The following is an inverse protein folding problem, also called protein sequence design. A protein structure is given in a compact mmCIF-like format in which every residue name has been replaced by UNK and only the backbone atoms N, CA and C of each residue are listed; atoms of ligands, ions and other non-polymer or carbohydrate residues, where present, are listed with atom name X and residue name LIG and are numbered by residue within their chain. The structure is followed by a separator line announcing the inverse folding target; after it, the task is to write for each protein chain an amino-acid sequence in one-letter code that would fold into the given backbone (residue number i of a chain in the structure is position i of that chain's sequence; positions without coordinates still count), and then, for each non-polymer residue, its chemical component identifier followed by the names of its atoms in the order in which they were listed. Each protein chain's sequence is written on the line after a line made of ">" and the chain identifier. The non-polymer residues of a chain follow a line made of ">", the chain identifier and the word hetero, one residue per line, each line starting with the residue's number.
data_IF_851056693778
#
_entry.id   IF_851056693778
#
_cell.length_a   1.000
_cell.length_b   1.000
_cell.length_c   1.000
_cell.angle_alpha   90.00
_cell.angle_beta   90.00
_cell.angle_gamma   90.00
#
_symmetry.space_group_name_H-M   'P 1'
#
loop_
_entity.id
_entity.type
_entity.pdbx_description
1 polymer ?
#
# COMPACT_ATOMS: atom_id res chain seq x y z
N UNK A 1 75.75 22.64 28.02
CA UNK A 1 76.24 21.42 27.58
C UNK A 1 75.63 20.25 27.96
N UNK A 2 75.38 19.13 27.26
CA UNK A 2 75.41 17.83 27.47
C UNK A 2 73.63 17.90 28.13
N UNK A 3 72.80 17.12 26.72
CA UNK A 3 71.55 16.14 27.37
C UNK A 3 72.08 15.47 28.17
N UNK A 4 70.78 14.48 28.93
CA UNK A 4 70.58 12.68 28.77
C UNK A 4 69.16 12.67 29.47
N UNK A 5 68.30 12.08 28.73
CA UNK A 5 67.52 11.06 29.07
C UNK A 5 66.02 11.32 30.09
N UNK A 6 64.93 11.14 29.87
CA UNK A 6 64.60 9.37 28.39
C UNK A 6 62.49 9.94 28.53
N UNK A 7 62.30 9.12 27.64
CA UNK A 7 61.17 8.34 27.02
C UNK A 7 59.88 8.50 28.15
N UNK A 8 58.85 9.31 27.09
CA UNK A 8 57.55 8.87 26.81
C UNK A 8 56.77 8.44 25.88
N UNK A 9 56.69 7.35 25.27
CA UNK A 9 56.03 7.16 24.10
C UNK A 9 54.53 6.74 24.38
N UNK A 10 53.87 7.93 24.05
CA UNK A 10 52.49 8.60 24.32
C UNK A 10 51.95 8.15 22.14
N UNK A 11 51.67 6.62 22.07
CA UNK A 11 50.88 6.09 20.85
C UNK A 11 49.45 6.86 20.91
N UNK A 12 49.56 7.90 20.53
CA UNK A 12 48.15 8.22 19.96
C UNK A 12 47.67 7.64 18.98
N UNK A 13 46.14 6.60 19.82
CA UNK A 13 45.52 5.77 18.70
C UNK A 13 44.33 7.20 18.46
N UNK A 14 44.16 7.37 17.44
CA UNK A 14 43.54 8.17 16.73
C UNK A 14 41.87 6.85 16.62
N UNK A 15 41.44 7.15 17.17
CA UNK A 15 39.91 6.29 16.72
C UNK A 15 39.41 7.11 15.68
N UNK A 16 39.63 6.61 14.64
CA UNK A 16 38.42 6.94 13.46
C UNK A 16 37.09 6.19 13.66
N UNK A 17 36.05 7.19 14.48
CA UNK A 17 34.97 5.96 14.26
C UNK A 17 34.57 6.60 13.04
N UNK A 18 34.68 5.58 11.54
CA UNK A 18 33.75 5.48 10.33
C UNK A 18 32.36 5.20 10.93
N UNK A 19 31.62 6.38 11.02
CA UNK A 19 30.07 5.68 10.92
C UNK A 19 29.40 5.79 9.62
N UNK A 20 29.41 4.59 9.24
CA UNK A 20 28.92 4.11 8.09
C UNK A 20 26.84 3.81 8.80
N UNK A 21 26.73 5.10 8.04
CA UNK A 21 25.11 5.19 7.85
C UNK A 21 25.15 4.17 6.99
N UNK A 22 24.28 2.87 7.46
CA UNK A 22 23.93 1.86 6.34
C UNK A 22 22.40 2.68 6.40
N UNK A 23 22.53 3.16 5.29
CA UNK A 23 21.14 3.52 4.58
C UNK A 23 20.65 2.16 4.75
N UNK A 24 19.55 2.28 5.83
CA UNK A 24 18.05 0.87 5.62
C UNK A 24 17.74 1.55 4.79
N UNK A 25 17.04 0.18 3.34
CA UNK A 25 16.07 1.03 2.60
C UNK A 25 14.79 0.74 3.23
N UNK A 26 14.37 2.51 3.80
CA UNK A 26 12.61 2.51 3.80
C UNK A 26 11.97 2.04 2.37
N UNK A 27 10.91 0.70 3.28
CA UNK A 27 10.65 0.29 2.54
C UNK A 27 9.60 0.87 2.97
N UNK A 28 8.56 1.44 1.67
CA UNK A 28 7.25 2.19 1.70
C UNK A 28 5.98 1.64 2.40
N UNK A 29 6.52 0.49 2.27
CA UNK A 29 5.04 -0.78 2.98
C UNK A 29 5.61 -1.25 3.67
N UNK A 30 6.16 -0.50 4.86
CA UNK A 30 6.27 -0.97 6.22
C UNK A 30 5.24 -1.64 7.21
N UNK A 31 5.09 -2.82 7.98
CA UNK A 31 3.95 -3.04 8.44
C UNK A 31 3.40 -2.34 9.21
N UNK A 32 2.13 -2.55 9.11
CA UNK A 32 0.58 -1.51 9.55
C UNK A 32 1.56 -0.64 10.69
N UNK A 33 1.72 0.30 10.72
CA UNK A 33 2.76 0.28 11.99
C UNK A 33 2.32 0.75 12.99
N UNK A 34 2.80 1.43 14.32
CA UNK A 34 2.54 1.57 15.72
C UNK A 34 1.35 2.70 15.87
N UNK A 35 1.81 3.48 14.90
CA UNK A 35 1.10 5.02 14.23
C UNK A 35 -0.50 4.71 14.31
N UNK A 36 -1.23 3.89 13.88
CA UNK A 36 -2.28 3.00 13.63
C UNK A 36 -3.08 2.80 14.61
N UNK A 37 -1.88 2.85 15.93
CA UNK A 37 -2.49 2.22 17.40
C UNK A 37 -2.41 3.92 18.37
N UNK A 38 -2.34 4.70 17.81
CA UNK A 38 -1.73 6.34 17.83
C UNK A 38 -2.47 6.87 17.18
N UNK A 39 -3.84 6.85 16.24
CA UNK A 39 -4.74 7.67 15.52
C UNK A 39 -4.77 8.94 15.56
N UNK A 40 -4.95 9.57 17.05
CA UNK A 40 -4.62 10.68 17.74
C UNK A 40 -3.41 11.72 17.59
N UNK A 41 -2.63 10.97 18.10
CA UNK A 41 -1.15 11.56 18.10
C UNK A 41 -0.29 11.82 16.62
N UNK A 42 -0.97 11.00 15.40
CA UNK A 42 -0.33 11.32 14.39
C UNK A 42 -1.19 11.87 13.23
N UNK A 43 -2.14 12.59 14.00
CA UNK A 43 -3.62 13.42 13.22
C UNK A 43 -2.66 14.80 12.57
N UNK A 44 -2.05 15.54 12.94
CA UNK A 44 -1.03 16.44 12.56
C UNK A 44 -0.53 15.49 11.06
N UNK A 45 0.26 14.36 11.36
CA UNK A 45 1.11 14.08 10.13
C UNK A 45 0.20 13.43 9.16
N UNK A 46 -0.86 12.98 9.34
CA UNK A 46 -1.90 12.67 8.25
C UNK A 46 -1.99 13.67 7.35
N UNK A 47 -2.37 14.79 8.12
CA UNK A 47 -2.92 15.82 7.58
C UNK A 47 -2.21 16.85 6.59
N UNK A 48 -1.33 16.61 7.11
CA UNK A 48 0.52 17.47 5.94
C UNK A 48 0.44 16.08 4.84
N UNK A 49 0.51 14.87 5.12
CA UNK A 49 0.70 14.13 4.18
C UNK A 49 -0.31 14.22 3.05
N UNK A 50 -1.74 14.39 3.62
CA UNK A 50 -3.11 14.36 2.47
C UNK A 50 -2.68 15.62 1.98
N UNK A 51 -2.21 17.04 2.38
CA UNK A 51 -1.69 18.26 1.71
C UNK A 51 -0.71 17.97 0.99
N UNK A 52 0.50 17.76 1.19
CA UNK A 52 1.63 16.90 0.16
C UNK A 52 1.46 16.02 -0.58
N UNK A 53 0.57 15.12 -0.64
CA UNK A 53 -0.28 14.06 -1.70
C UNK A 53 -0.76 14.73 -2.97
N UNK A 54 -1.58 15.76 -2.58
CA UNK A 54 -2.46 16.55 -3.47
C UNK A 54 -1.65 17.51 -4.45
N UNK A 55 -0.70 18.16 -3.43
CA UNK A 55 0.36 19.15 -3.89
C UNK A 55 1.42 18.27 -5.21
N UNK A 56 1.82 17.17 -4.69
CA UNK A 56 2.37 16.49 -5.55
C UNK A 56 1.84 16.20 -7.10
N UNK A 57 0.98 15.71 -6.92
CA UNK A 57 -0.36 14.98 -8.06
C UNK A 57 -0.84 16.54 -8.49
N UNK A 58 -0.85 17.85 -8.05
CA UNK A 58 -1.31 18.82 -8.34
C UNK A 58 -0.24 19.57 -9.53
N UNK A 59 0.81 19.50 -9.34
CA UNK A 59 2.47 19.33 -9.68
C UNK A 59 2.64 18.37 -10.98
N UNK A 60 2.43 17.42 -10.59
CA UNK A 60 2.67 16.55 -11.81
C UNK A 60 1.27 16.71 -12.99
N UNK A 61 -0.06 16.70 -12.64
CA UNK A 61 -1.24 16.85 -13.33
C UNK A 61 -1.18 18.01 -14.33
N UNK A 62 -0.14 19.45 -14.02
CA UNK A 62 0.23 20.45 -14.03
C UNK A 62 1.40 20.57 -15.37
N UNK A 63 2.35 19.75 -14.78
CA UNK A 63 3.18 19.30 -15.99
C UNK A 63 2.83 18.75 -16.90
N UNK A 64 1.93 17.83 -16.86
CA UNK A 64 1.15 16.73 -18.24
C UNK A 64 0.55 17.67 -18.85
N UNK A 65 -0.46 18.70 -18.54
CA UNK A 65 -1.29 19.60 -18.89
C UNK A 65 -0.07 20.53 -19.95
N UNK A 66 0.95 20.53 -19.23
CA UNK A 66 1.51 22.03 -20.22
C UNK A 66 2.55 21.53 -20.71
N UNK A 67 3.28 20.24 -20.91
CA UNK A 67 4.34 19.69 -21.43
C UNK A 67 3.97 18.55 -22.17
N UNK A 68 2.84 17.87 -21.74
CA UNK A 68 2.74 16.14 -22.32
C UNK A 68 3.09 15.13 -21.54
N UNK A 69 2.64 14.05 -21.89
CA UNK A 69 3.47 12.76 -20.76
C UNK A 69 4.68 12.54 -20.79
N UNK A 70 5.48 12.72 -21.93
CA UNK A 70 7.15 12.55 -21.52
C UNK A 70 7.69 13.25 -20.51
N UNK A 71 6.91 14.14 -19.92
CA UNK A 71 7.57 15.45 -19.18
C UNK A 71 7.24 15.11 -17.85
N UNK A 72 6.57 14.03 -17.80
CA UNK A 72 6.03 13.36 -16.13
C UNK A 72 6.63 11.81 -16.36
N UNK A 73 6.60 11.75 -14.86
CA UNK A 73 6.91 9.63 -14.77
C UNK A 73 5.80 9.47 -13.62
N UNK A 74 4.44 8.47 -14.63
CA UNK A 74 3.02 8.37 -13.99
C UNK A 74 3.55 7.62 -13.04
N UNK A 75 4.39 6.27 -12.39
CA UNK A 75 4.82 5.61 -11.56
C UNK A 75 4.92 6.25 -10.32
N UNK A 76 5.39 7.14 -10.32
CA UNK A 76 6.01 8.17 -9.18
C UNK A 76 4.44 8.29 -8.45
N UNK A 77 3.17 8.12 -8.89
CA UNK A 77 2.02 8.33 -8.62
C UNK A 77 1.77 7.16 -7.41
N UNK A 78 2.64 5.75 -7.80
CA UNK A 78 2.26 4.99 -6.73
C UNK A 78 3.49 4.79 -5.63
N UNK A 79 4.18 5.65 -6.15
CA UNK A 79 5.44 6.03 -5.11
C UNK A 79 5.41 6.98 -3.64
N UNK A 80 4.44 7.80 -4.40
CA UNK A 80 4.12 8.95 -3.47
C UNK A 80 2.95 8.46 -2.44
N UNK A 81 1.99 7.81 -3.03
CA UNK A 81 0.80 6.67 -2.13
C UNK A 81 1.87 6.11 -0.96
N UNK A 82 2.84 5.23 -1.48
CA UNK A 82 3.33 4.39 -0.38
C UNK A 82 4.25 4.81 0.59
N UNK A 83 4.83 5.92 0.02
CA UNK A 83 5.44 7.03 0.95
C UNK A 83 4.77 7.61 2.10
N UNK A 84 3.81 7.63 2.40
CA UNK A 84 2.75 8.78 3.54
C UNK A 84 2.25 7.01 4.38
N UNK A 85 2.35 7.67 5.71
CA UNK A 85 1.66 7.11 6.47
C UNK A 85 0.18 7.15 6.87
N UNK A 86 -0.46 7.69 6.29
CA UNK A 86 -1.42 8.16 6.07
C UNK A 86 -2.49 6.88 5.40
N UNK A 87 -1.58 6.18 4.07
CA UNK A 87 -2.09 5.16 3.49
C UNK A 87 -2.38 4.03 4.61
N UNK A 88 -1.76 3.36 5.09
CA UNK A 88 -2.07 2.32 6.44
C UNK A 88 -3.23 3.12 7.46
N UNK A 89 -2.88 4.26 8.06
CA UNK A 89 -4.41 4.69 8.67
C UNK A 89 -5.99 4.68 7.96
N UNK A 90 -5.62 5.02 6.97
CA UNK A 90 -7.01 4.72 5.76
C UNK A 90 -7.29 3.33 5.87
N UNK A 91 -6.74 2.86 5.55
CA UNK A 91 -6.37 1.07 5.22
C UNK A 91 -7.25 0.18 6.13
N UNK A 92 -6.83 0.54 7.36
CA UNK A 92 -6.85 0.01 8.71
C UNK A 92 -8.54 0.26 9.32
N UNK A 93 -8.71 1.42 9.15
CA UNK A 93 -10.15 2.68 9.47
C UNK A 93 -11.41 2.56 8.50
N UNK A 94 -11.07 2.79 7.09
CA UNK A 94 -12.53 2.71 6.29
C UNK A 94 -12.15 2.60 4.76
N UNK A 95 -11.80 1.35 4.60
CA UNK A 95 -11.67 0.45 3.42
C UNK A 95 -12.30 0.78 1.78
N UNK A 96 -13.31 1.07 1.93
CA UNK A 96 -14.18 1.72 1.11
C UNK A 96 -14.01 3.07 0.39
N UNK A 97 -13.05 3.99 1.49
CA UNK A 97 -12.67 5.45 1.01
C UNK A 97 -11.11 4.95 0.55
N UNK A 98 -10.09 4.09 1.04
CA UNK A 98 -9.37 3.82 0.73
C UNK A 98 -9.18 3.01 -0.83
N UNK A 99 -10.13 2.35 -1.41
CA UNK A 99 -10.73 1.79 -2.31
C UNK A 99 -10.70 2.90 -3.47
N UNK A 100 -11.37 4.12 -3.32
CA UNK A 100 -11.58 5.66 -4.14
C UNK A 100 -10.21 6.28 -4.05
N UNK A 101 -9.56 6.45 -3.42
CA UNK A 101 -8.14 7.16 -3.05
C UNK A 101 -7.28 6.36 -4.42
N UNK A 102 -7.16 4.66 -4.02
CA UNK A 102 -6.93 4.05 -5.18
C UNK A 102 -6.86 4.32 -6.84
N UNK A 103 -8.35 4.15 -6.70
CA UNK A 103 -9.13 4.50 -8.16
C UNK A 103 -8.70 5.80 -8.24
N UNK A 104 -8.33 7.13 -8.25
CA UNK A 104 -8.31 8.31 -8.25
C UNK A 104 -6.90 8.16 -8.56
N UNK A 105 -6.07 7.85 -7.58
CA UNK A 105 -4.84 8.00 -8.09
C UNK A 105 -4.60 6.88 -9.31
N UNK A 106 -4.86 5.48 -9.98
CA UNK A 106 -4.47 5.09 -10.82
C UNK A 106 -5.59 5.41 -12.21
N UNK A 107 -6.76 6.67 -12.11
CA UNK A 107 -7.30 7.05 -12.61
C UNK A 107 -6.75 8.05 -13.36
N UNK A 108 -5.66 8.81 -12.40
CA UNK A 108 -4.56 10.26 -12.96
C UNK A 108 -3.77 9.21 -13.66
N UNK A 109 -2.82 8.31 -13.06
CA UNK A 109 -1.56 7.31 -13.80
C UNK A 109 -2.49 6.83 -15.47
N UNK A 110 -3.75 6.19 -15.58
CA UNK A 110 -4.03 5.57 -16.73
C UNK A 110 -4.04 6.96 -17.59
N UNK A 111 -4.95 7.90 -17.35
CA UNK A 111 -4.99 9.27 -17.86
C UNK A 111 -3.99 9.88 -19.02
N UNK A 112 -2.61 10.06 -17.48
CA UNK A 112 -1.04 10.13 -18.43
C UNK A 112 -0.86 9.29 -19.39
N UNK A 113 -0.28 7.85 -19.03
CA UNK A 113 -0.22 6.65 -19.58
C UNK A 113 -0.80 6.37 -21.07
N UNK A 114 -2.08 6.63 -21.58
CA UNK A 114 -2.86 6.52 -22.24
C UNK A 114 -3.04 7.94 -23.25
N UNK A 115 -2.39 8.67 -22.47
CA UNK A 115 -2.39 10.26 -23.16
C UNK A 115 -3.41 10.26 -23.57
N UNK A 116 -4.24 10.78 -22.57
CA UNK A 116 -5.58 11.18 -22.47
C UNK A 116 -5.64 12.67 -22.43
N UNK A 117 -6.55 13.24 -22.89
CA UNK A 117 -6.44 15.08 -22.84
C UNK A 117 -6.28 15.29 -21.30
N UNK A 118 -5.65 16.01 -21.10
CA UNK A 118 -5.07 16.93 -19.04
C UNK A 118 -6.59 16.80 -18.42
N UNK A 119 -7.86 17.45 -19.11
CA UNK A 119 -8.82 17.76 -18.57
C UNK A 119 -9.74 16.12 -17.72
N UNK A 120 -9.35 14.98 -18.34
CA UNK A 120 -9.57 14.00 -17.76
C UNK A 120 -8.26 13.53 -16.92
N UNK A 121 -7.65 13.54 -16.85
CA UNK A 121 -6.52 13.62 -15.44
C UNK A 121 -6.98 14.27 -14.41
N UNK A 122 -7.43 15.71 -14.69
CA UNK A 122 -7.40 16.77 -13.83
C UNK A 122 -9.27 16.12 -12.95
N UNK A 123 -9.86 15.78 -13.67
CA UNK A 123 -11.19 14.72 -13.46
C UNK A 123 -10.53 13.99 -12.47
N UNK A 124 -9.77 13.13 -12.26
CA UNK A 124 -9.70 12.02 -11.51
C UNK A 124 -8.47 12.32 -10.76
N UNK A 125 -7.85 13.44 -10.43
CA UNK A 125 -7.58 13.93 -9.88
C UNK A 125 -8.44 14.55 -8.10
N UNK A 126 -9.37 15.58 -9.30
CA UNK A 126 -10.98 15.76 -8.50
C UNK A 126 -11.04 14.74 -7.79
N UNK A 127 -11.03 13.63 -7.88
CA UNK A 127 -12.24 12.19 -7.60
C UNK A 127 -11.19 11.74 -6.30
N UNK A 128 -9.55 11.71 -6.41
CA UNK A 128 -8.47 11.05 -5.75
C UNK A 128 -8.43 12.43 -4.38
N UNK A 129 -8.53 13.78 -4.81
CA UNK A 129 -7.92 14.50 -3.47
C UNK A 129 -9.79 14.69 -2.84
N UNK A 130 -10.84 14.37 -3.44
CA UNK A 130 -12.01 14.48 -2.38
C UNK A 130 -12.27 13.17 -1.78
N UNK A 131 -11.20 11.78 -2.53
CA UNK A 131 -11.35 10.57 -1.57
C UNK A 131 -10.27 10.57 -0.66
N UNK A 132 -9.20 11.65 -0.74
CA UNK A 132 -7.91 11.54 0.25
C UNK A 132 -9.01 12.51 1.00
N UNK A 133 -9.66 13.55 1.14
CA UNK A 133 -10.28 14.38 2.09
C UNK A 133 -10.98 13.77 3.02
N UNK A 134 -12.01 12.94 2.36
CA UNK A 134 -12.78 11.76 2.64
C UNK A 134 -12.09 10.91 3.92
N UNK A 135 -10.92 10.15 3.38
CA UNK A 135 -10.42 9.72 4.33
C UNK A 135 -9.52 10.18 6.00
N UNK A 136 -9.11 11.81 5.76
CA UNK A 136 -8.77 12.04 6.36
C UNK A 136 -10.38 12.46 7.59
N UNK A 137 -11.29 12.59 6.84
CA UNK A 137 -12.36 12.72 8.06
C UNK A 137 -13.00 11.60 8.74
N UNK A 138 -12.67 10.34 7.82
CA UNK A 138 -12.62 9.14 8.29
C UNK A 138 -11.25 8.74 9.57
N UNK A 139 -10.53 8.85 9.46
CA UNK A 139 -9.35 8.82 9.99
C UNK A 139 -9.41 9.57 11.47
N UNK A 140 -10.00 11.18 11.37
CA UNK A 140 -10.28 11.98 12.48
C UNK A 140 -11.36 11.49 13.69
N UNK A 141 -12.68 10.37 12.82
CA UNK A 141 -13.41 9.72 13.31
C UNK A 141 -12.83 8.44 13.86
N UNK A 142 -11.80 7.80 13.54
CA UNK A 142 -11.86 6.80 13.98
C UNK A 142 -11.05 6.90 14.75
N UNK A 143 -9.98 8.31 15.41
CA UNK A 143 -9.30 8.85 16.24
C UNK A 143 -10.08 8.92 17.41
N UNK A 144 -10.96 9.77 17.51
CA UNK A 144 -12.10 9.42 18.36
C UNK A 144 -12.89 8.56 19.20
N UNK A 145 -13.10 7.49 18.00
CA UNK A 145 -13.44 6.24 18.26
C UNK A 145 -12.21 5.26 19.32
N UNK A 146 -11.32 5.48 19.22
CA UNK A 146 -10.29 4.57 19.65
C UNK A 146 -9.57 5.23 21.29
N UNK A 147 -10.11 6.36 21.41
CA UNK A 147 -9.65 7.26 22.90
C UNK A 147 -10.81 7.30 23.24
N UNK A 148 -11.83 6.76 22.98
CA UNK A 148 -13.00 6.35 23.73
C UNK A 148 -12.64 4.65 23.85
N UNK A 149 -11.99 4.00 23.83
CA UNK A 149 -11.75 2.85 23.64
C UNK A 149 -12.84 1.38 22.77
N UNK A 150 -13.20 1.99 21.85
CA UNK A 150 -14.38 1.80 21.06
C UNK A 150 -13.92 0.94 19.43
N UNK A 151 -12.78 1.25 19.97
CA UNK A 151 -11.81 0.64 18.79
C UNK A 151 -10.52 -0.64 19.29
N UNK A 152 -11.14 -2.31 18.50
CA UNK A 152 -9.56 -2.88 18.85
C UNK A 152 -8.27 -2.19 18.38
N UNK A 153 -6.99 -2.87 18.95
CA UNK A 153 -6.16 -2.48 18.78
C UNK A 153 -5.90 -3.45 17.32
N UNK A 154 -5.59 -2.66 16.34
CA UNK A 154 -5.18 -3.12 15.33
C UNK A 154 -4.15 -4.09 15.72
N UNK A 155 -3.95 -5.23 15.46
CA UNK A 155 -2.82 -6.30 15.76
C UNK A 155 -2.09 -6.70 14.06
N UNK A 156 -1.20 -6.36 14.02
CA UNK A 156 -0.34 -6.97 12.17
C UNK A 156 -1.39 -8.23 12.09
N UNK A 157 -1.35 -8.46 11.27
CA UNK A 157 -1.90 -9.74 10.45
C UNK A 157 -1.24 -10.36 10.18
N UNK A 158 -0.05 -11.04 10.80
CA UNK A 158 0.38 -12.65 11.17
C UNK A 158 -0.61 -13.13 11.28
N UNK A 159 -1.30 -14.03 10.80
CA UNK A 159 -2.37 -15.05 11.44
C UNK A 159 -1.64 -15.95 12.34
N UNK A 160 -1.33 -16.62 13.69
CA UNK A 160 -0.55 -17.50 14.28
C UNK A 160 -1.10 -18.83 13.92
N UNK A 161 -0.87 -19.18 12.48
CA UNK A 161 -0.70 -20.74 12.40
C UNK A 161 -1.14 -21.34 11.11
N UNK A 162 -1.47 -20.13 10.35
CA UNK A 162 -1.24 -20.48 8.70
C UNK A 162 -0.08 -20.04 7.68
N UNK A 163 0.52 -20.98 6.89
CA UNK A 163 1.73 -20.52 6.01
C UNK A 163 0.88 -19.22 5.26
N UNK A 164 1.97 -18.44 4.87
CA UNK A 164 1.64 -17.36 3.75
C UNK A 164 1.53 -18.25 2.46
N UNK A 165 1.62 -19.22 1.75
CA UNK A 165 0.96 -20.30 0.97
C UNK A 165 -0.29 -20.08 1.11
N UNK A 166 -0.69 -20.93 2.34
CA UNK A 166 -1.77 -21.22 2.39
C UNK A 166 -3.31 -20.11 2.87
N UNK A 167 -2.36 -18.80 3.20
CA UNK A 167 -2.70 -17.75 3.15
C UNK A 167 -3.73 -17.70 1.81
N UNK A 168 -3.17 -17.75 0.37
CA UNK A 168 -3.22 -17.60 -0.82
C UNK A 168 -4.32 -18.81 -1.43
N UNK A 169 -4.34 -19.66 -0.56
CA UNK A 169 -5.47 -20.30 -0.92
C UNK A 169 -6.75 -20.06 -0.69
N UNK A 170 -6.62 -19.17 1.07
CA UNK A 170 -7.73 -18.38 1.68
C UNK A 170 -8.78 -17.63 0.78
N UNK A 171 -7.68 -16.44 0.48
CA UNK A 171 -7.80 -15.33 -0.57
C UNK A 171 -8.41 -16.17 -1.88
N UNK A 172 -8.03 -17.01 -2.96
CA UNK A 172 -9.23 -17.64 -3.83
C UNK A 172 -10.27 -18.07 -3.56
N UNK A 173 -10.22 -18.26 -2.34
CA UNK A 173 -11.50 -19.15 -1.94
C UNK A 173 -12.79 -18.08 -1.78
N UNK A 174 -11.73 -16.90 -0.88
CA UNK A 174 -13.04 -15.65 -0.82
C UNK A 174 -12.90 -14.41 -2.20
N UNK A 175 -12.34 -14.83 -3.07
CA UNK A 175 -12.90 -14.26 -4.42
C UNK A 175 -13.98 -14.92 -5.23
N UNK A 176 -13.81 -16.36 -4.82
CA UNK A 176 -14.93 -17.17 -5.82
C UNK A 176 -16.13 -16.68 -5.04
N UNK A 177 -16.25 -16.65 -3.65
CA UNK A 177 -17.32 -15.84 -2.76
C UNK A 177 -17.80 -14.84 -3.17
N UNK A 178 -16.83 -13.54 -3.45
CA UNK A 178 -17.55 -12.61 -4.28
C UNK A 178 -18.02 -12.75 -5.47
N UNK A 179 -17.57 -13.92 -6.36
CA UNK A 179 -18.77 -14.33 -7.55
C UNK A 179 -19.88 -14.75 -7.03
N UNK A 180 -20.01 -15.44 -6.67
CA UNK A 180 -21.13 -16.19 -5.65
C UNK A 180 -22.06 -14.99 -4.89
N UNK A 181 -21.90 -13.57 -4.55
CA UNK A 181 -22.41 -12.95 -4.03
C UNK A 181 -22.47 -12.01 -5.03
N UNK A 182 -21.88 -11.36 -6.09
CA UNK A 182 -22.54 -10.97 -6.81
C UNK A 182 -23.41 -11.21 -7.96
N UNK A 183 -23.16 -12.67 -8.35
CA UNK A 183 -24.53 -13.39 -8.89
C UNK A 183 -25.47 -13.20 -8.19
N UNK A 184 -25.92 -13.37 -6.48
CA UNK A 184 -26.73 -12.60 -5.90
C UNK A 184 -27.48 -11.77 -5.58
N UNK A 185 -27.01 -10.58 -6.53
CA UNK A 185 -27.22 -9.34 -6.62
C UNK A 185 -26.91 -8.68 -5.38
N UNK A 186 -25.29 -9.02 -4.44
CA UNK A 186 -25.35 -8.65 -3.45
C UNK A 186 -24.13 -7.95 -3.48
N UNK A 187 -23.80 -6.65 -4.45
CA UNK A 187 -22.91 -6.21 -4.81
C UNK A 187 -22.56 -5.65 -3.88
N UNK A 188 -23.12 -5.02 -2.60
CA UNK A 188 -22.40 -4.80 -1.50
C UNK A 188 -21.33 -5.30 -0.81
N UNK A 189 -22.16 -6.42 -0.32
CA UNK A 189 -21.41 -7.81 0.46
C UNK A 189 -20.36 -8.42 -0.50
N UNK A 190 -20.36 -8.82 -2.09
CA UNK A 190 -19.05 -8.97 -2.73
C UNK A 190 -18.22 -7.77 -2.65
N UNK A 191 -18.34 -6.92 -2.37
CA UNK A 191 -17.47 -5.56 -2.25
C UNK A 191 -16.64 -5.55 -1.30
N UNK A 192 -17.46 -5.41 -0.11
CA UNK A 192 -17.19 -5.67 1.54
C UNK A 192 -15.92 -7.14 1.64
N UNK A 193 -16.28 -8.11 0.89
CA UNK A 193 -15.61 -9.65 0.78
C UNK A 193 -14.39 -9.14 0.12
N UNK A 194 -14.16 -8.13 -1.24
CA UNK A 194 -12.94 -8.20 -1.66
C UNK A 194 -11.81 -7.18 -0.75
N UNK A 195 -12.87 -6.28 -0.18
CA UNK A 195 -12.15 -5.15 0.99
C UNK A 195 -11.66 -6.24 2.25
N UNK A 196 -12.13 -6.69 2.82
CA UNK A 196 -12.01 -7.45 3.87
C UNK A 196 -10.59 -8.69 3.66
N UNK A 197 -11.05 -9.29 2.43
CA UNK A 197 -9.96 -10.20 2.10
C UNK A 197 -8.18 -10.11 1.65
N UNK A 198 -8.47 -8.15 1.32
CA UNK A 198 -7.26 -7.75 0.85
C UNK A 198 -6.77 -7.07 2.31
N UNK A 199 -7.41 -6.54 3.24
CA UNK A 199 -6.86 -5.69 4.45
C UNK A 199 -6.61 -7.35 5.25
N UNK A 200 -7.04 -8.24 5.79
CA UNK A 200 -6.72 -9.27 6.71
C UNK A 200 -6.12 -10.38 6.25
N UNK A 201 -5.96 -10.39 4.80
CA UNK A 201 -5.37 -11.84 4.33
C UNK A 201 -3.90 -11.23 3.42
N UNK A 202 -4.34 -10.49 2.10
CA UNK A 202 -3.62 -10.06 1.45
C UNK A 202 -1.96 -9.19 2.15
N UNK A 203 -2.30 -8.23 2.76
CA UNK A 203 -1.53 -7.57 3.36
C UNK A 203 -0.63 -8.58 4.11
N UNK A 204 -0.77 -9.38 4.81
CA UNK A 204 -0.13 -10.37 5.67
C UNK A 204 1.08 -11.33 4.98
N UNK A 205 0.92 -11.50 3.32
CA UNK A 205 1.79 -11.79 2.71
C UNK A 205 2.90 -10.95 1.80
N UNK A 206 2.40 -9.55 1.99
CA UNK A 206 2.51 -8.40 0.66
C UNK A 206 3.95 -8.10 1.12
N UNK A 207 4.55 -8.11 2.75
CA UNK A 207 6.14 -8.09 2.67
C UNK A 207 6.81 -8.87 2.41
N UNK A 208 6.48 -10.53 1.82
CA UNK A 208 7.24 -11.55 1.92
C UNK A 208 7.51 -11.64 0.20
N UNK A 209 6.10 -10.99 -0.56
CA UNK A 209 6.09 -11.15 -2.07
C UNK A 209 6.64 -9.65 -2.55
N UNK A 210 6.68 -8.90 -1.96
CA UNK A 210 7.77 -7.14 -2.15
C UNK A 210 8.93 -7.65 -2.50
N UNK A 211 9.54 -8.46 -1.35
CA UNK A 211 11.00 -8.67 -1.76
C UNK A 211 11.25 -9.72 -2.98
N UNK A 212 10.50 -10.18 -3.26
CA UNK A 212 10.31 -11.18 -4.64
C UNK A 212 10.15 -11.16 -5.74
N UNK A 213 8.75 -10.17 -5.88
CA UNK A 213 8.13 -9.16 -7.15
C UNK A 213 7.50 -8.73 -6.38
N UNK A 214 7.79 -7.30 -6.66
CA UNK A 214 7.58 -6.15 -6.28
C UNK A 214 6.34 -5.57 -7.41
N UNK A 215 6.40 -5.80 -8.78
CA UNK A 215 5.81 -5.58 -9.67
C UNK A 215 4.25 -6.31 -9.54
N UNK A 216 4.83 -7.66 -9.21
CA UNK A 216 3.32 -8.82 -9.24
C UNK A 216 2.83 -8.48 -7.70
N UNK A 217 2.81 -7.34 -6.96
CA UNK A 217 2.20 -6.87 -5.93
C UNK A 217 1.67 -5.78 -6.42
N UNK A 218 2.07 -4.78 -6.60
CA UNK A 218 1.79 -3.58 -7.33
C UNK A 218 0.31 -3.97 -8.45
N UNK A 219 0.29 -4.54 -9.00
CA UNK A 219 -0.65 -5.51 -9.79
C UNK A 219 -1.79 -6.07 -9.29
N UNK A 220 -1.43 -6.70 -8.04
CA UNK A 220 -2.50 -7.55 -7.17
C UNK A 220 -3.39 -6.65 -6.59
N UNK A 221 -2.83 -5.48 -6.28
CA UNK A 221 -2.98 -4.43 -5.49
C UNK A 221 -3.67 -3.60 -6.46
N UNK A 222 -3.57 -3.52 -7.42
CA UNK A 222 -4.41 -2.11 -8.27
C UNK A 222 -6.01 -3.74 -8.73
N UNK A 223 -5.74 -4.77 -8.46
CA UNK A 223 -6.73 -5.67 -9.16
C UNK A 223 -7.80 -5.59 -7.92
N UNK A 224 -7.31 -6.16 -6.04
CA UNK A 224 -8.06 -5.65 -5.34
C UNK A 224 -8.92 -4.10 -5.20
N UNK A 225 -7.95 -3.35 -5.16
CA UNK A 225 -8.62 -1.74 -5.51
C UNK A 225 -8.99 -1.35 -6.04
N UNK A 226 -8.76 -1.46 -7.29
CA UNK A 226 -9.74 -0.55 -8.39
C UNK A 226 -9.97 -1.67 -9.54
N UNK A 227 -9.47 -2.66 -10.28
CA UNK A 227 -9.96 -3.65 -11.15
C UNK A 227 -11.18 -3.95 -10.57
N UNK A 228 -11.21 -4.81 -9.88
CA UNK A 228 -12.19 -5.88 -9.16
C UNK A 228 -13.52 -4.96 -8.86
N UNK A 229 -13.37 -4.03 -7.93
CA UNK A 229 -14.23 -2.94 -6.74
C UNK A 229 -14.85 -2.18 -8.14
N UNK A 230 -13.89 -1.53 -9.27
CA UNK A 230 -14.57 -0.89 -10.03
C UNK A 230 -15.52 -2.00 -11.27
N UNK A 231 -15.33 -3.20 -11.11
CA UNK A 231 -16.22 -3.96 -12.32
C UNK A 231 -17.59 -4.53 -11.47
N UNK A 232 -17.21 -4.05 -10.02
CA UNK A 232 -18.49 -4.51 -8.94
C UNK A 232 -19.65 -3.47 -9.79
N UNK A 233 -19.09 -1.90 -9.04
CA UNK A 233 -19.43 -0.36 -9.15
C UNK A 233 -20.07 0.26 -10.62
N UNK A 234 -19.50 -0.14 -11.63
CA UNK A 234 -19.98 -0.41 -12.77
C UNK A 234 -21.21 -1.34 -13.77
N UNK A 235 -21.36 -2.54 -12.33
CA UNK A 235 -22.69 -3.52 -12.75
C UNK A 235 -22.02 -4.17 -13.87
N UNK A 236 -20.85 -4.02 -13.98
CA UNK A 236 -20.53 -5.36 -15.12
C UNK A 236 -20.85 -6.67 -15.26
N UNK A 237 -21.19 -7.52 -16.13
CA UNK A 237 -21.74 -8.84 -16.28
C UNK A 237 -21.22 -9.84 -15.07
N UNK A 238 -22.09 -10.52 -14.50
CA UNK A 238 -21.39 -11.74 -13.63
C UNK A 238 -20.20 -12.21 -14.49
N UNK A 239 -20.39 -12.92 -15.54
CA UNK A 239 -19.23 -13.32 -16.23
C UNK A 239 -17.73 -12.14 -16.51
N UNK A 240 -17.93 -11.18 -16.51
CA UNK A 240 -16.80 -9.65 -16.84
C UNK A 240 -16.30 -10.17 -15.51
N UNK A 241 -17.50 -9.90 -14.19
CA UNK A 241 -16.72 -10.11 -12.90
C UNK A 241 -15.82 -11.65 -12.85
N UNK A 242 -16.85 -12.12 -12.95
CA UNK A 242 -16.09 -14.00 -12.98
C UNK A 242 -14.20 -13.96 -13.64
N UNK A 243 -14.41 -13.20 -14.54
CA UNK A 243 -13.07 -13.41 -15.45
C UNK A 243 -11.88 -12.36 -15.05
N UNK A 244 -12.19 -11.37 -14.39
CA UNK A 244 -11.32 -9.96 -13.24
C UNK A 244 -10.83 -11.14 -12.60
N UNK A 245 -11.78 -11.78 -11.82
CA UNK A 245 -11.60 -12.78 -10.83
C UNK A 245 -10.40 -13.79 -11.25
N UNK A 246 -10.69 -14.92 -12.19
CA UNK A 246 -10.03 -16.05 -13.20
C UNK A 246 -8.27 -15.17 -13.24
N UNK A 247 -8.57 -13.98 -13.67
CA UNK A 247 -7.10 -13.38 -13.94
C UNK A 247 -6.11 -12.97 -13.07
N UNK A 248 -7.35 -12.41 -11.77
CA UNK A 248 -6.20 -12.39 -10.71
C UNK A 248 -6.21 -13.47 -9.65
N UNK A 249 -6.76 -14.95 -9.73
CA UNK A 249 -6.61 -16.10 -9.13
C UNK A 249 -4.66 -16.52 -9.84
N UNK A 250 -4.93 -16.22 -11.15
CA UNK A 250 -3.91 -17.06 -11.92
C UNK A 250 -2.16 -15.78 -11.24
N UNK A 251 -2.48 -15.01 -10.77
CA UNK A 251 -1.61 -13.98 -10.25
C UNK A 251 -1.07 -14.66 -8.80
N UNK A 252 -2.32 -14.94 -8.02
CA UNK A 252 -2.12 -15.20 -6.65
C UNK A 252 -1.71 -16.83 -6.67
N UNK A 253 -1.55 -17.71 -8.08
CA UNK A 253 -1.07 -18.71 -8.14
C UNK A 253 0.80 -18.36 -8.06
N UNK A 254 1.03 -17.66 -9.15
CA UNK A 254 2.93 -17.05 -9.05
C UNK A 254 2.68 -16.49 -7.58
N UNK A 255 2.29 -15.85 -7.09
CA UNK A 255 2.68 -15.56 -5.74
C UNK A 255 2.78 -16.69 -4.84
N UNK A 256 1.52 -17.60 -4.76
CA UNK A 256 1.68 -19.09 -4.04
C UNK A 256 3.33 -19.62 -3.97
N UNK A 257 3.88 -20.02 -5.62
CA UNK A 257 5.04 -20.14 -5.69
C UNK A 257 6.11 -19.22 -5.08
N UNK A 258 6.05 -18.01 -5.43
CA UNK A 258 7.34 -17.69 -4.71
C UNK A 258 7.22 -17.81 -3.05
N UNK A 259 6.15 -17.65 -2.32
CA UNK A 259 5.73 -17.62 -0.98
C UNK A 259 6.70 -19.07 -0.33
N UNK A 260 5.59 -20.22 -1.02
CA UNK A 260 6.49 -21.61 -1.25
C UNK A 260 8.17 -21.98 -1.11
N UNK A 261 8.87 -20.92 -1.83
CA UNK A 261 10.10 -20.91 -1.94
C UNK A 261 10.44 -20.00 -0.80
N UNK A 262 10.38 -18.83 -0.61
CA UNK A 262 10.48 -18.32 0.60
C UNK A 262 10.40 -19.07 1.87
N UNK A 263 9.35 -19.68 2.24
CA UNK A 263 9.05 -21.01 3.06
C UNK A 263 10.03 -21.92 3.29
N UNK A 264 10.30 -22.49 2.13
CA UNK A 264 11.46 -23.78 2.23
C UNK A 264 12.84 -22.77 2.35
N UNK A 265 13.21 -21.80 1.94
CA UNK A 265 14.34 -21.02 2.14
C UNK A 265 14.21 -20.81 3.44
N UNK A 266 13.64 -20.69 4.63
CA UNK A 266 13.45 -20.00 5.87
C UNK A 266 13.89 -21.38 6.40
N UNK A 267 13.14 -22.09 6.53
CA UNK A 267 13.45 -24.00 6.91
C UNK A 267 14.73 -24.29 6.77
N UNK A 268 15.19 -24.18 5.61
CA UNK A 268 16.69 -24.74 5.28
C UNK A 268 17.87 -23.90 6.56
N UNK A 269 17.35 -22.26 6.56
CA UNK A 269 18.42 -21.90 7.68
C UNK A 269 18.55 -22.16 9.38
N UNK A 270 17.51 -22.86 9.63
CA UNK A 270 17.32 -23.00 11.16
C UNK A 270 17.49 -24.32 11.55
#
# INVERSE_FOLDING_TARGET
>A
MNSLFKSATTLGVSLLLVSTFVAQPVLANGPIGEHVNHLQANIKDYSEEVEWMIGKVDTMVSAYESKGAKAVNSDDLIEYWESVKFHSAIETNYVPVYASIWQGIYGVKMAIDDNKPASEARKQQAAMDSALWQGLGAVKLAAQFQQKGLLDNITTTATEGMTQSATIDEIKHKLDRVVAKYAERLSDEATSIVHDTYLHLFEGVEGTLIAKDAKLVEVLEKDFNVTLPKAIADNKSVDQVRDVIVDMQTKLDRAKVLLEEAEKARKDVF
#
